data_IF_768980582757
#
_entry.id   IF_768980582757
#
_cell.length_a   1.000
_cell.length_b   1.000
_cell.length_c   1.000
_cell.angle_alpha   90.00
_cell.angle_beta   90.00
_cell.angle_gamma   90.00
#
_symmetry.space_group_name_H-M   'P 1'
#
loop_
_entity.id
_entity.type
_entity.pdbx_description
1 polymer ?
#
# COMPACT_ATOMS: atom_id res chain seq x y z
N UNK A 1 -16.14 -42.21 -44.15
CA UNK A 1 -14.62 -41.36 -43.66
C UNK A 1 -15.26 -40.33 -43.29
N UNK A 2 -15.72 -40.75 -41.74
CA UNK A 2 -16.02 -39.41 -40.93
C UNK A 2 -15.38 -39.58 -39.43
N UNK A 3 -14.76 -40.85 -39.30
CA UNK A 3 -13.67 -41.16 -38.47
C UNK A 3 -12.58 -40.31 -37.47
N UNK A 4 -12.19 -39.61 -37.98
CA UNK A 4 -10.91 -38.72 -38.49
C UNK A 4 -11.00 -37.14 -38.04
N UNK A 5 -11.92 -36.81 -38.21
CA UNK A 5 -12.78 -35.27 -37.76
C UNK A 5 -13.27 -35.14 -36.90
N UNK A 6 -13.66 -36.07 -35.89
CA UNK A 6 -14.20 -35.54 -34.55
C UNK A 6 -13.39 -35.72 -33.42
N UNK A 7 -11.49 -35.78 -34.20
CA UNK A 7 -10.55 -36.05 -32.96
C UNK A 7 -10.05 -34.49 -33.24
N UNK A 8 -9.96 -33.98 -33.84
CA UNK A 8 -9.27 -32.28 -34.02
C UNK A 8 -10.33 -30.90 -33.75
N UNK A 9 -11.24 -31.49 -33.46
CA UNK A 9 -12.12 -29.92 -32.47
C UNK A 9 -12.12 -30.35 -31.49
N UNK A 10 -12.03 -31.72 -30.46
CA UNK A 10 -12.05 -31.33 -29.28
C UNK A 10 -10.76 -30.90 -28.30
N UNK A 11 -9.27 -30.91 -29.15
CA UNK A 11 -8.26 -30.15 -28.98
C UNK A 11 -8.10 -28.66 -28.66
N UNK A 12 -9.37 -28.01 -29.52
CA UNK A 12 -9.22 -26.31 -29.94
C UNK A 12 -9.68 -26.28 -28.11
N UNK A 13 -10.91 -26.88 -27.77
CA UNK A 13 -11.66 -26.08 -26.32
C UNK A 13 -10.98 -26.17 -25.52
N UNK A 14 -9.72 -26.73 -25.19
CA UNK A 14 -8.94 -26.97 -23.98
C UNK A 14 -8.28 -25.69 -23.42
N UNK A 15 -7.79 -24.70 -24.89
CA UNK A 15 -6.92 -24.27 -24.47
C UNK A 15 -7.36 -22.52 -24.16
N UNK A 16 -8.38 -22.46 -24.02
CA UNK A 16 -9.23 -21.30 -23.26
C UNK A 16 -9.98 -21.03 -22.18
N UNK A 17 -9.10 -21.60 -21.16
CA UNK A 17 -9.48 -21.27 -19.33
C UNK A 17 -8.08 -21.33 -18.90
N UNK A 18 -7.28 -20.08 -19.28
CA UNK A 18 -6.85 -19.39 -19.06
C UNK A 18 -7.48 -18.25 -17.57
N UNK A 19 -7.01 -18.81 -16.18
CA UNK A 19 -7.77 -17.94 -15.39
C UNK A 19 -7.18 -16.42 -15.77
N UNK A 20 -8.12 -15.35 -15.93
CA UNK A 20 -7.69 -14.39 -15.70
C UNK A 20 -7.36 -13.54 -14.38
N UNK A 21 -6.03 -13.93 -13.81
CA UNK A 21 -5.94 -13.16 -12.74
C UNK A 21 -5.90 -11.37 -13.50
N UNK A 22 -7.21 -11.36 -12.52
CA UNK A 22 -7.38 -9.77 -12.65
C UNK A 22 -5.67 -9.31 -12.14
N UNK A 23 -5.19 -8.41 -12.53
CA UNK A 23 -4.15 -7.87 -12.30
C UNK A 23 -4.47 -5.93 -11.36
N UNK A 24 -5.04 -6.34 -10.62
CA UNK A 24 -5.25 -5.17 -9.76
C UNK A 24 -4.21 -4.49 -10.26
N UNK A 25 -5.11 -3.62 -10.77
CA UNK A 25 -4.21 -2.03 -11.10
C UNK A 25 -3.37 -1.81 -10.22
N UNK A 26 -1.96 -1.04 -10.28
CA UNK A 26 -1.62 -0.79 -8.86
C UNK A 26 -2.23 0.65 -9.24
N UNK A 27 -2.60 0.88 -7.75
CA UNK A 27 -3.70 2.10 -6.82
C UNK A 27 -1.92 3.28 -7.09
N UNK A 28 -2.43 4.38 -7.75
CA UNK A 28 -1.55 4.93 -7.78
C UNK A 28 -1.34 5.74 -6.23
N UNK A 29 0.59 5.59 -5.59
CA UNK A 29 0.81 5.42 -4.10
C UNK A 29 -0.23 7.07 -3.40
N UNK A 30 -0.95 6.65 -2.64
CA UNK A 30 -1.33 8.23 -2.05
C UNK A 30 -0.45 8.48 -1.24
N UNK A 31 0.28 9.87 -1.30
CA UNK A 31 0.69 10.10 -0.37
C UNK A 31 -0.24 10.68 1.08
N UNK A 32 -0.23 10.10 2.18
CA UNK A 32 -0.75 10.15 3.51
C UNK A 32 -0.17 11.37 4.27
N UNK A 33 0.87 11.35 4.42
CA UNK A 33 1.46 12.08 5.06
C UNK A 33 3.49 12.08 4.89
N UNK A 34 3.86 12.77 6.11
CA UNK A 34 5.33 12.60 6.23
C UNK A 34 6.24 12.15 7.61
N UNK A 35 7.25 11.59 7.77
CA UNK A 35 8.04 11.52 8.86
C UNK A 35 8.65 12.86 9.17
N UNK A 36 8.04 13.72 10.15
CA UNK A 36 8.44 14.92 11.33
C UNK A 36 9.81 14.57 12.20
N UNK A 37 8.94 13.30 13.02
CA UNK A 37 10.58 12.94 13.59
C UNK A 37 10.88 11.31 13.96
N UNK A 38 11.90 10.92 14.22
CA UNK A 38 12.22 9.43 14.48
C UNK A 38 13.39 9.87 16.05
N UNK A 39 13.08 8.81 16.32
CA UNK A 39 13.82 8.20 17.72
C UNK A 39 14.27 6.68 17.48
N UNK A 40 15.70 6.39 17.67
CA UNK A 40 15.51 5.01 17.65
C UNK A 40 15.02 4.23 16.55
N UNK A 41 15.43 2.77 16.61
CA UNK A 41 14.83 1.88 15.45
C UNK A 41 13.32 2.14 14.82
N UNK A 42 13.11 2.47 14.13
CA UNK A 42 11.94 2.40 13.38
C UNK A 42 12.14 1.94 11.71
N UNK A 43 10.88 1.01 11.67
CA UNK A 43 10.92 0.41 10.01
C UNK A 43 9.50 1.25 9.53
N UNK A 44 9.89 1.28 7.90
CA UNK A 44 9.27 1.60 7.16
C UNK A 44 8.87 0.24 5.77
N UNK A 45 8.02 -0.10 6.17
CA UNK A 45 7.96 -1.67 5.45
C UNK A 45 9.33 -2.52 5.56
N UNK A 46 9.45 -2.99 6.84
CA UNK A 46 10.26 -3.76 7.05
C UNK A 46 11.79 -3.17 6.82
N UNK A 47 11.96 -1.77 6.06
CA UNK A 47 13.37 -1.56 6.53
C UNK A 47 13.23 -0.29 7.35
N UNK A 48 14.43 -0.49 7.83
CA UNK A 48 15.25 0.51 8.78
C UNK A 48 15.10 2.05 8.07
N UNK A 49 14.12 3.04 9.01
CA UNK A 49 13.96 4.18 8.29
C UNK A 49 15.49 5.66 8.90
N UNK A 50 16.24 5.60 7.91
CA UNK A 50 17.49 6.33 8.26
C UNK A 50 16.95 7.66 8.63
N UNK A 51 16.09 8.34 8.07
CA UNK A 51 16.27 9.97 8.05
C UNK A 51 14.94 10.39 8.56
N UNK A 52 14.76 11.74 8.70
CA UNK A 52 13.05 12.21 8.72
C UNK A 52 12.91 12.97 7.15
N UNK A 53 11.72 13.33 6.95
CA UNK A 53 11.14 13.80 5.90
C UNK A 53 10.82 12.74 4.43
N UNK A 54 10.75 11.63 5.14
CA UNK A 54 10.18 10.35 4.83
C UNK A 54 8.79 10.12 4.57
N UNK A 55 8.50 10.08 2.95
CA UNK A 55 6.81 10.12 2.47
C UNK A 55 6.38 8.90 3.36
N UNK A 56 5.19 8.89 3.70
CA UNK A 56 4.08 7.63 4.37
C UNK A 56 2.78 7.57 2.97
N UNK A 57 3.18 6.50 3.21
CA UNK A 57 2.02 6.21 1.42
C UNK A 57 0.87 5.62 2.46
N UNK A 58 0.08 5.69 1.37
CA UNK A 58 -1.11 4.48 1.85
C UNK A 58 -0.56 3.05 1.05
N UNK A 59 -0.91 1.82 1.91
CA UNK A 59 -0.13 0.67 2.09
C UNK A 59 1.27 0.18 3.23
N UNK A 60 1.29 1.46 3.33
CA UNK A 60 2.68 1.53 4.27
C UNK A 60 2.37 1.35 5.04
N UNK A 61 3.19 -0.01 6.48
CA UNK A 61 3.44 -0.45 7.48
C UNK A 61 4.46 1.06 8.31
N UNK A 62 4.57 1.09 9.65
CA UNK A 62 5.26 1.17 10.37
C UNK A 62 5.47 0.38 11.47
N UNK A 63 6.80 0.12 11.89
CA UNK A 63 6.74 -0.23 13.32
C UNK A 63 7.87 0.18 14.08
N UNK A 64 7.63 0.27 15.35
CA UNK A 64 8.83 0.88 16.32
C UNK A 64 9.05 -0.37 16.84
N UNK A 65 10.81 0.03 17.16
CA UNK A 65 11.28 -0.85 18.32
C UNK A 65 10.99 -0.33 19.53
N UNK A 66 11.95 -1.53 20.67
CA UNK A 66 12.34 -0.42 22.01
C UNK A 66 12.63 0.37 21.97
N UNK A 67 12.04 1.89 22.88
CA UNK A 67 12.36 2.61 23.35
C UNK A 67 12.17 3.79 22.15
N UNK A 68 11.92 3.04 21.08
CA UNK A 68 11.48 4.17 19.91
C UNK A 68 10.26 5.04 19.60
N UNK A 69 10.82 6.14 19.08
CA UNK A 69 9.17 6.84 18.83
C UNK A 69 9.35 7.20 17.75
N UNK A 70 7.95 7.78 17.11
CA UNK A 70 7.85 8.23 15.86
C UNK A 70 6.72 9.22 15.71
N UNK A 71 7.33 10.14 15.13
CA UNK A 71 6.14 11.16 14.66
C UNK A 71 5.28 11.24 12.80
N UNK A 72 4.47 11.45 12.93
CA UNK A 72 4.07 11.23 11.27
C UNK A 72 2.86 12.89 11.37
N UNK A 73 3.39 13.14 10.31
CA UNK A 73 2.57 14.61 10.13
C UNK A 73 1.67 14.39 8.58
N UNK A 74 0.26 13.74 8.68
CA UNK A 74 -0.16 13.57 7.81
C UNK A 74 -0.81 15.27 7.04
N UNK A 75 -1.42 14.99 5.66
CA UNK A 75 -1.21 16.12 4.43
C UNK A 75 -2.35 16.74 5.12
N UNK A 76 -3.02 16.17 6.22
CA UNK A 76 -4.96 16.82 6.33
C UNK A 76 -4.42 18.02 7.92
N UNK A 77 -2.69 18.22 8.31
CA UNK A 77 -2.20 18.71 9.52
C UNK A 77 -2.22 17.92 10.75
N UNK A 78 -3.02 16.65 10.60
CA UNK A 78 -3.16 16.01 11.84
C UNK A 78 -1.57 15.43 12.06
N UNK A 79 -1.33 14.95 13.33
CA UNK A 79 -0.18 14.33 14.13
C UNK A 79 -0.71 13.14 14.64
N UNK A 80 0.48 12.26 14.46
CA UNK A 80 0.44 10.89 14.87
C UNK A 80 1.51 10.76 15.41
N UNK A 81 1.72 10.30 17.19
CA UNK A 81 2.98 9.63 17.58
C UNK A 81 2.98 8.22 17.72
N UNK A 82 3.94 7.51 17.73
CA UNK A 82 3.75 5.95 17.71
C UNK A 82 4.80 6.21 18.70
N UNK A 83 4.47 5.23 19.77
CA UNK A 83 5.68 5.00 20.81
C UNK A 83 6.39 3.62 20.56
N UNK A 84 7.04 3.14 21.63
CA UNK A 84 7.44 1.89 21.57
C UNK A 84 6.88 0.59 20.98
N UNK A 85 7.28 -0.22 20.38
CA UNK A 85 6.88 -1.72 19.98
C UNK A 85 5.22 -1.33 19.26
N UNK A 86 5.16 -0.12 18.65
CA UNK A 86 3.90 -0.01 17.95
C UNK A 86 3.82 -0.33 16.61
N UNK A 87 3.02 -0.58 15.99
CA UNK A 87 2.50 -0.75 14.46
C UNK A 87 1.71 -0.11 14.39
N UNK A 88 1.55 0.89 13.10
CA UNK A 88 0.58 1.34 12.31
C UNK A 88 0.74 1.20 10.78
N UNK A 89 -0.25 0.56 10.19
CA UNK A 89 -0.69 0.22 8.97
C UNK A 89 -1.52 1.18 8.42
N UNK A 90 -1.52 2.27 7.40
CA UNK A 90 -1.96 3.43 6.82
C UNK A 90 -2.62 2.35 5.24
N UNK A 91 -3.97 1.77 6.14
CA UNK A 91 -4.61 0.90 5.12
C UNK A 91 -5.96 1.78 3.90
N UNK A 92 -5.96 2.94 5.07
CA UNK A 92 -6.93 3.79 3.66
C UNK A 92 -6.51 5.14 3.91
N UNK A 93 -6.70 6.15 3.40
CA UNK A 93 -6.82 7.70 3.93
C UNK A 93 -7.18 8.40 3.02
N UNK A 94 -8.29 9.42 3.59
CA UNK A 94 -9.54 9.57 2.70
C UNK A 94 -9.18 11.46 3.30
N UNK A 95 -8.56 12.09 2.35
CA UNK A 95 -8.25 13.46 2.98
C UNK A 95 -8.66 14.15 1.43
N UNK A 96 -9.87 14.78 1.33
CA UNK A 96 -9.73 15.52 -0.08
C UNK A 96 -9.19 17.45 0.47
N UNK A 97 -7.65 17.55 -0.46
CA UNK A 97 -7.85 18.71 0.00
C UNK A 97 -8.33 20.06 -0.93
N UNK A 98 -8.83 19.77 -1.40
CA UNK A 98 -9.71 20.76 -2.47
C UNK A 98 -11.11 21.34 -2.03
N UNK A 99 -11.44 20.49 -1.67
CA UNK A 99 -13.04 20.98 -0.71
C UNK A 99 -12.84 22.11 0.45
N UNK A 100 -12.32 22.97 0.01
CA UNK A 100 -12.54 24.51 0.50
C UNK A 100 -13.99 25.47 0.02
N UNK A 101 -14.73 24.47 0.28
CA UNK A 101 -16.20 25.07 -0.32
C UNK A 101 -16.54 26.27 1.29
N UNK A 102 -15.98 27.41 1.02
CA UNK A 102 -16.46 28.33 1.41
C UNK A 102 -17.58 29.27 0.80
N UNK A 103 -19.23 29.24 1.36
CA UNK A 103 -19.97 30.61 0.71
C UNK A 103 -19.94 31.40 1.67
#
# INVERSE_FOLDING_TARGET
>A
MYRRSLLLFSLLAFALALPACAADKPKKPVIAGHISRVQELVLLNGEALKKTGALVHVGDTLSTGKDARVEVRFTDASTLVLGENGKLAVDEYYHDPVKVEGK
#
